data_IF_440201488363
#
_entry.id   IF_440201488363
#
_cell.length_a   1.000
_cell.length_b   1.000
_cell.length_c   1.000
_cell.angle_alpha   90.00
_cell.angle_beta   90.00
_cell.angle_gamma   90.00
#
_symmetry.space_group_name_H-M   'P 1'
#
loop_
_entity.id
_entity.type
_entity.pdbx_description
1 polymer ?
#
# COMPACT_ATOMS: atom_id res chain seq x y z
N UNK A 1 54.14 57.79 -12.32
CA UNK A 1 53.99 55.95 -12.17
C UNK A 1 52.39 55.15 -11.63
N UNK A 2 51.92 56.02 -11.88
CA UNK A 2 50.39 56.07 -11.36
C UNK A 2 49.00 55.51 -11.47
N UNK A 3 49.23 55.38 -13.24
CA UNK A 3 47.67 55.00 -13.21
C UNK A 3 47.37 53.55 -13.76
N UNK A 4 49.08 52.68 -13.85
CA UNK A 4 49.37 51.22 -14.61
C UNK A 4 48.89 50.57 -12.80
N UNK A 5 49.36 50.88 -11.80
CA UNK A 5 49.05 50.48 -10.43
C UNK A 5 47.78 50.61 -9.76
N UNK A 6 47.02 51.71 -10.25
CA UNK A 6 45.68 52.55 -10.11
C UNK A 6 44.77 50.79 -10.79
N UNK A 7 45.27 50.62 -11.92
CA UNK A 7 43.80 49.85 -12.83
C UNK A 7 44.36 48.36 -12.04
N UNK A 8 45.82 48.47 -11.98
CA UNK A 8 45.70 46.84 -10.98
C UNK A 8 45.36 46.53 -9.82
N UNK A 9 45.18 47.73 -9.13
CA UNK A 9 44.50 47.50 -7.56
C UNK A 9 42.76 47.89 -7.92
N UNK A 10 42.15 48.31 -8.88
CA UNK A 10 40.76 48.23 -9.13
C UNK A 10 40.50 46.90 -9.51
N UNK A 11 41.61 46.21 -10.30
CA UNK A 11 41.09 45.01 -11.37
C UNK A 11 41.40 43.84 -10.18
N UNK A 12 42.27 44.02 -9.39
CA UNK A 12 41.94 43.18 -7.65
C UNK A 12 41.24 43.12 -7.22
N UNK A 13 40.77 44.28 -6.60
CA UNK A 13 39.39 44.67 -5.58
C UNK A 13 38.12 43.85 -6.63
N UNK A 14 38.22 44.33 -8.35
CA UNK A 14 36.66 43.46 -8.49
C UNK A 14 37.12 41.95 -8.77
N UNK A 15 38.36 41.49 -9.25
CA UNK A 15 38.66 39.91 -8.78
C UNK A 15 38.11 39.22 -6.93
N UNK A 16 38.68 39.93 -6.12
CA UNK A 16 38.72 39.46 -4.91
C UNK A 16 36.73 39.48 -4.79
N UNK A 17 35.75 40.84 -5.58
CA UNK A 17 34.45 40.52 -5.22
C UNK A 17 33.79 40.03 -5.62
N UNK A 18 34.45 39.31 -7.14
CA UNK A 18 33.58 38.53 -7.99
C UNK A 18 34.31 37.35 -7.01
N UNK A 19 35.42 37.07 -6.85
CA UNK A 19 35.52 35.39 -5.89
C UNK A 19 34.67 35.35 -4.96
N UNK A 20 34.09 36.36 -4.30
CA UNK A 20 33.26 36.41 -2.70
C UNK A 20 32.05 36.29 -3.22
N UNK A 21 31.55 36.44 -4.45
CA UNK A 21 30.40 36.36 -4.84
C UNK A 21 30.47 34.93 -5.86
N UNK A 22 31.67 34.57 -5.91
CA UNK A 22 31.13 33.08 -6.46
C UNK A 22 31.12 31.96 -5.62
N UNK A 23 32.03 32.26 -3.94
CA UNK A 23 31.59 31.66 -3.06
C UNK A 23 30.40 31.60 -2.61
N UNK A 24 29.42 32.20 -1.76
CA UNK A 24 28.86 33.02 -1.89
C UNK A 24 27.42 31.96 -2.48
N UNK A 25 27.48 32.33 -3.97
CA UNK A 25 26.39 31.41 -4.75
C UNK A 25 26.41 30.13 -4.35
N UNK A 26 28.18 29.81 -4.38
CA UNK A 26 28.07 28.08 -4.31
C UNK A 26 27.33 27.47 -3.13
N UNK A 27 27.73 28.47 -1.78
CA UNK A 27 27.19 28.14 -0.40
C UNK A 27 25.47 27.65 -0.38
N UNK A 28 25.52 29.27 -1.15
CA UNK A 28 23.77 29.12 -1.25
C UNK A 28 23.20 27.82 -2.00
N UNK A 29 23.48 27.55 -3.50
CA UNK A 29 23.46 26.30 -4.19
C UNK A 29 23.39 25.19 -3.46
N UNK A 30 24.79 25.26 -2.37
CA UNK A 30 24.75 23.48 -1.83
C UNK A 30 23.62 23.26 -0.72
N UNK A 31 22.98 24.75 -0.01
CA UNK A 31 22.18 24.78 0.89
C UNK A 31 20.83 24.30 0.30
N UNK A 32 19.99 24.69 -0.88
CA UNK A 32 19.50 24.92 -1.47
C UNK A 32 18.94 23.18 -2.11
N UNK A 33 20.48 22.70 -2.58
CA UNK A 33 20.36 21.29 -2.64
C UNK A 33 20.21 20.36 -1.37
N UNK A 34 21.11 20.52 -0.50
CA UNK A 34 20.68 19.66 0.74
C UNK A 34 18.78 20.15 1.44
N UNK A 35 18.30 21.33 1.07
CA UNK A 35 17.26 21.27 1.09
C UNK A 35 16.25 20.47 0.58
N UNK A 36 16.58 20.47 -0.96
CA UNK A 36 16.05 19.59 -1.61
C UNK A 36 15.92 18.12 -1.69
N UNK A 37 17.00 17.87 -1.46
CA UNK A 37 17.02 16.68 -0.90
C UNK A 37 16.70 15.93 0.38
N UNK A 38 16.68 16.32 1.48
CA UNK A 38 16.00 16.20 2.89
C UNK A 38 14.55 16.30 2.34
N UNK A 39 13.84 17.27 1.71
CA UNK A 39 12.66 17.11 1.24
C UNK A 39 12.08 15.87 0.32
N UNK A 40 12.87 15.56 -0.66
CA UNK A 40 12.71 14.51 -1.43
C UNK A 40 12.89 13.26 -0.46
N UNK A 41 13.76 12.40 0.58
CA UNK A 41 13.46 11.91 1.33
C UNK A 41 12.85 11.64 2.22
N UNK A 42 11.95 12.80 3.19
CA UNK A 42 11.02 12.68 3.22
C UNK A 42 9.58 12.65 2.56
N UNK A 43 9.19 12.99 1.50
CA UNK A 43 8.35 12.42 0.52
C UNK A 43 8.17 11.20 0.52
N UNK A 44 9.42 10.29 0.29
CA UNK A 44 9.17 8.72 -0.13
C UNK A 44 9.02 8.58 0.90
N UNK A 45 9.87 8.64 2.36
CA UNK A 45 9.35 8.09 3.77
C UNK A 45 7.82 8.19 3.77
N UNK A 46 7.11 9.28 3.27
CA UNK A 46 5.58 9.26 3.69
C UNK A 46 4.80 8.22 2.82
N UNK A 47 5.99 8.49 1.68
CA UNK A 47 5.00 7.56 0.22
C UNK A 47 4.63 6.07 1.00
N UNK A 48 6.63 5.73 1.32
CA UNK A 48 6.32 4.26 1.91
C UNK A 48 5.32 4.05 2.92
N UNK A 49 5.68 4.91 4.22
CA UNK A 49 4.33 4.88 5.14
C UNK A 49 2.88 4.74 4.97
N UNK A 50 2.20 5.23 4.03
CA UNK A 50 0.72 5.22 3.58
C UNK A 50 1.06 3.82 2.49
N UNK A 51 1.78 3.46 1.65
CA UNK A 51 1.46 2.38 1.29
C UNK A 51 1.82 0.70 1.93
N UNK A 52 2.61 1.53 3.36
CA UNK A 52 2.41 0.05 4.09
C UNK A 52 1.30 -0.23 4.95
N UNK A 53 0.36 1.44 5.46
CA UNK A 53 -0.99 1.43 6.16
C UNK A 53 -2.03 1.06 5.12
N UNK A 54 -1.78 1.28 3.76
CA UNK A 54 -2.51 0.62 3.00
C UNK A 54 -2.81 -0.93 2.44
N UNK A 55 -1.40 -1.28 2.81
CA UNK A 55 -1.16 -2.97 2.31
C UNK A 55 -1.95 -3.80 3.52
N UNK A 56 -1.72 -2.85 4.97
CA UNK A 56 -2.07 -3.63 6.10
C UNK A 56 -3.51 -3.61 6.37
N UNK A 57 -4.00 -2.30 5.88
CA UNK A 57 -5.73 -2.25 5.37
C UNK A 57 -6.45 -3.30 5.00
N UNK A 58 -5.53 -3.56 3.28
CA UNK A 58 -6.19 -3.92 2.65
C UNK A 58 -6.21 -5.63 3.17
N UNK A 59 -5.08 -6.25 3.71
CA UNK A 59 -4.55 -7.87 4.37
C UNK A 59 -5.93 -7.90 5.43
N UNK A 60 -6.31 -7.07 6.33
CA UNK A 60 -7.42 -7.09 7.06
C UNK A 60 -9.01 -7.09 6.39
N UNK A 61 -8.75 -6.55 5.22
CA UNK A 61 -9.92 -6.35 4.50
C UNK A 61 -10.39 -7.87 3.47
N UNK A 62 -9.18 -8.75 3.42
CA UNK A 62 -9.27 -9.78 2.70
C UNK A 62 -9.18 -10.72 3.81
N UNK A 63 -8.86 -10.18 5.13
CA UNK A 63 -8.95 -11.59 5.89
C UNK A 63 -10.61 -11.89 6.47
N UNK A 64 -11.10 -10.68 6.75
CA UNK A 64 -12.51 -10.62 7.07
C UNK A 64 -12.69 -10.59 5.92
N UNK A 65 -13.13 -10.70 4.43
CA UNK A 65 -13.81 -11.24 3.75
C UNK A 65 -13.83 -12.41 3.45
N UNK A 66 -12.72 -13.60 3.60
CA UNK A 66 -12.43 -14.85 3.36
C UNK A 66 -12.95 -15.06 4.63
N UNK A 67 -12.67 -15.03 5.24
CA UNK A 67 -13.93 -15.41 7.00
C UNK A 67 -15.76 -15.31 6.25
N UNK A 68 -16.09 -14.31 5.67
CA UNK A 68 -17.23 -13.70 5.95
C UNK A 68 -17.53 -15.15 4.74
N UNK A 69 -16.65 -15.58 3.27
CA UNK A 69 -16.86 -16.28 2.92
C UNK A 69 -16.86 -17.87 2.63
N UNK A 70 -16.22 -18.46 4.38
CA UNK A 70 -16.11 -19.38 4.73
C UNK A 70 -17.12 -19.56 5.59
N UNK A 71 -17.96 -18.95 6.28
CA UNK A 71 -19.22 -18.82 6.58
C UNK A 71 -20.08 -19.07 6.53
N UNK A 72 -20.52 -18.16 5.27
CA UNK A 72 -21.33 -18.40 4.09
C UNK A 72 -21.57 -19.57 3.59
N UNK A 73 -20.23 -20.14 2.81
CA UNK A 73 -20.28 -21.62 2.44
C UNK A 73 -20.92 -22.68 3.33
N UNK A 74 -20.28 -22.66 4.70
CA UNK A 74 -20.48 -23.37 5.68
C UNK A 74 -22.10 -23.46 5.80
N UNK A 75 -22.59 -22.18 5.58
CA UNK A 75 -23.92 -22.06 6.39
C UNK A 75 -25.13 -22.80 5.02
N UNK A 76 -24.12 -22.50 4.06
CA UNK A 76 -24.68 -23.05 2.62
C UNK A 76 -24.74 -24.55 2.71
N UNK A 77 -24.04 -25.22 2.91
CA UNK A 77 -23.92 -26.34 3.07
C UNK A 77 -24.67 -26.91 4.09
N UNK A 78 -24.66 -26.44 5.17
CA UNK A 78 -25.37 -27.08 6.51
C UNK A 78 -26.88 -27.35 5.64
N UNK A 79 -27.31 -26.00 5.52
CA UNK A 79 -28.53 -25.80 4.57
C UNK A 79 -28.97 -26.86 3.48
N UNK A 80 -28.04 -27.07 2.65
CA UNK A 80 -27.61 -28.05 1.61
C UNK A 80 -28.07 -29.55 2.20
N UNK A 81 -27.00 -29.90 3.02
CA UNK A 81 -27.51 -31.22 3.90
C UNK A 81 -28.54 -31.67 4.31
N UNK A 82 -29.02 -30.43 5.48
CA UNK A 82 -30.19 -30.48 5.93
C UNK A 82 -31.76 -30.97 5.01
N UNK A 83 -31.63 -29.90 3.52
CA UNK A 83 -32.58 -30.19 2.76
C UNK A 83 -32.27 -31.27 2.27
N UNK A 84 -31.16 -32.04 1.87
CA UNK A 84 -31.13 -33.60 1.54
C UNK A 84 -31.64 -34.98 2.42
N UNK A 85 -30.88 -34.47 3.97
CA UNK A 85 -31.66 -35.30 5.00
C UNK A 85 -33.19 -35.39 4.47
N UNK A 86 -34.08 -34.53 4.81
CA UNK A 86 -35.11 -34.15 5.01
C UNK A 86 -36.08 -34.86 3.43
N UNK A 87 -35.38 -34.45 2.33
CA UNK A 87 -36.03 -35.19 1.01
C UNK A 87 -35.79 -36.61 0.90
N UNK A 88 -34.32 -37.16 1.69
CA UNK A 88 -34.18 -39.06 1.49
C UNK A 88 -35.27 -39.55 2.50
N UNK A 89 -35.10 -38.98 3.95
CA UNK A 89 -36.20 -39.36 4.79
C UNK A 89 -37.86 -39.46 4.49
N UNK A 90 -38.37 -38.55 3.98
CA UNK A 90 -39.49 -38.71 3.07
C UNK A 90 -39.28 -40.32 2.28
N UNK A 91 -38.51 -40.29 1.38
CA UNK A 91 -38.25 -41.08 0.43
C UNK A 91 -38.27 -42.84 1.65
N UNK A 92 -37.46 -42.67 2.27
CA UNK A 92 -37.21 -43.86 2.38
C UNK A 92 -38.28 -44.45 3.43
N UNK A 93 -39.70 -43.80 3.94
CA UNK A 93 -40.31 -43.95 4.68
C UNK A 93 -41.45 -44.28 3.28
N UNK A 94 -41.68 -43.90 1.99
CA UNK A 94 -42.36 -44.37 1.13
C UNK A 94 -41.66 -45.91 0.52
N UNK A 95 -40.54 -45.33 0.32
CA UNK A 95 -40.22 -46.88 -0.01
C UNK A 95 -40.43 -47.99 0.82
N UNK A 96 -39.84 -47.76 2.69
CA UNK A 96 -40.30 -49.04 3.64
C UNK A 96 -41.46 -49.23 3.51
N UNK A 97 -42.51 -48.41 3.09
CA UNK A 97 -44.60 -48.89 3.02
C UNK A 97 -44.36 -49.86 1.83
N UNK A 98 -43.89 -49.18 0.94
CA UNK A 98 -43.72 -50.44 -0.43
C UNK A 98 -43.14 -50.92 -0.32
N UNK A 99 -42.09 -51.69 0.43
CA UNK A 99 -41.49 -53.09 0.36
C UNK A 99 -42.40 -53.94 1.22
N UNK A 100 -42.74 -53.22 2.25
CA UNK A 100 -43.77 -53.86 3.47
C UNK A 100 -44.70 -54.49 2.62
N UNK A 101 -45.62 -53.79 1.73
CA UNK A 101 -46.87 -54.03 1.31
C UNK A 101 -46.30 -55.47 0.02
N UNK A 102 -45.16 -55.17 -0.69
CA UNK A 102 -45.20 -56.11 -1.66
C UNK A 102 -44.31 -57.69 -0.89
N UNK A 103 -43.96 -57.31 0.61
CA UNK A 103 -43.52 -59.13 0.88
C UNK A 103 -44.24 -59.38 1.68
N UNK A 104 -45.78 -58.52 2.67
CA UNK A 104 -46.81 -59.38 3.55
C UNK A 104 -47.39 -59.85 2.05
N UNK A 105 -48.01 -61.13 2.43
CA UNK A 105 -49.04 -61.88 2.02
C UNK A 105 -50.43 -61.47 1.89
#
# INVERSE_FOLDING_TARGET
MDVSSRVLSELASREAALDGQIEAAREEARREVEAAEQEARRIVAEAEARAAQMQAEHDRALEAETQQIRDQARAQAEAQAHGTRERAGSRVQQAAEQVLRAVLP
#
